data_IF_747201928020
#
_entry.id   IF_747201928020
#
_cell.length_a   1.000
_cell.length_b   1.000
_cell.length_c   1.000
_cell.angle_alpha   90.00
_cell.angle_beta   90.00
_cell.angle_gamma   90.00
#
_symmetry.space_group_name_H-M   'P 1'
#
loop_
_entity.id
_entity.type
_entity.pdbx_description
1 polymer ?
#
# COMPACT_ATOMS: atom_id res chain seq x y z
N UNK A 1 61.79 -11.82 30.83
CA UNK A 1 60.35 -12.74 30.37
C UNK A 1 58.85 -11.84 30.87
N UNK A 2 58.92 -10.77 31.80
CA UNK A 2 57.87 -10.10 32.67
C UNK A 2 56.97 -9.08 31.15
N UNK A 3 58.02 -8.26 30.64
CA UNK A 3 57.34 -7.67 29.34
C UNK A 3 56.08 -8.24 28.51
N UNK A 4 56.91 -9.59 27.78
CA UNK A 4 56.02 -10.38 27.03
C UNK A 4 54.49 -10.57 27.18
N UNK A 5 54.55 -11.18 28.74
CA UNK A 5 53.38 -11.28 29.16
C UNK A 5 52.44 -10.27 29.12
N UNK A 6 52.85 -9.19 29.54
CA UNK A 6 52.00 -7.68 29.44
C UNK A 6 51.84 -7.28 28.28
N UNK A 7 52.57 -7.06 27.48
CA UNK A 7 51.99 -7.09 25.84
C UNK A 7 51.02 -8.28 25.39
N UNK A 8 50.92 -9.32 26.36
CA UNK A 8 50.16 -10.24 25.30
C UNK A 8 48.76 -10.25 25.65
N UNK A 9 48.85 -9.81 27.22
CA UNK A 9 47.64 -8.98 27.89
C UNK A 9 47.13 -8.13 27.63
N UNK A 10 47.56 -6.84 26.56
CA UNK A 10 47.23 -5.75 26.21
C UNK A 10 46.92 -5.53 24.84
N UNK A 11 47.13 -7.07 24.17
CA UNK A 11 46.75 -7.06 22.57
C UNK A 11 45.66 -8.04 23.03
N UNK A 12 45.13 -8.78 23.91
CA UNK A 12 44.09 -9.39 24.05
C UNK A 12 42.71 -8.42 24.56
N UNK A 13 42.75 -7.66 25.18
CA UNK A 13 41.88 -6.30 26.01
C UNK A 13 41.61 -5.69 24.87
N UNK A 14 42.80 -5.21 23.64
CA UNK A 14 42.48 -4.61 22.17
C UNK A 14 41.41 -5.16 21.50
N UNK A 15 41.47 -6.70 21.61
CA UNK A 15 40.78 -7.33 20.74
C UNK A 15 39.33 -7.62 21.03
N UNK A 16 39.14 -7.42 22.41
CA UNK A 16 38.01 -7.74 23.26
C UNK A 16 36.95 -6.12 22.84
N UNK A 17 38.17 -4.86 23.05
CA UNK A 17 37.49 -3.75 22.71
C UNK A 17 36.93 -3.37 21.11
N UNK A 18 37.56 -4.36 20.07
CA UNK A 18 37.30 -4.07 18.97
C UNK A 18 36.02 -5.13 18.62
N UNK A 19 35.94 -6.34 19.13
CA UNK A 19 34.85 -7.49 19.24
C UNK A 19 33.91 -6.68 19.83
N UNK A 20 33.91 -5.70 20.79
CA UNK A 20 33.01 -5.43 21.67
C UNK A 20 31.99 -3.88 20.73
N UNK A 21 32.86 -3.26 20.03
CA UNK A 21 32.55 -1.92 19.50
C UNK A 21 32.13 -2.44 18.00
N UNK A 22 32.24 -3.37 17.40
CA UNK A 22 31.97 -3.69 15.95
C UNK A 22 30.44 -4.64 16.79
N UNK A 23 30.51 -5.76 17.90
CA UNK A 23 29.20 -6.13 17.74
C UNK A 23 27.73 -4.85 18.72
N UNK A 24 28.23 -3.76 19.04
CA UNK A 24 27.58 -2.92 19.37
C UNK A 24 27.04 -1.92 17.70
N UNK A 25 28.05 -1.76 17.11
CA UNK A 25 27.75 -1.10 15.87
C UNK A 25 26.91 -1.85 14.71
N UNK A 26 26.69 -3.35 15.02
CA UNK A 26 26.01 -4.53 14.53
C UNK A 26 24.68 -4.62 15.21
N UNK A 27 24.83 -4.01 16.36
CA UNK A 27 23.18 -4.31 17.22
C UNK A 27 22.54 -3.08 16.94
N UNK A 28 22.69 -1.71 16.51
CA UNK A 28 22.08 -0.74 16.69
C UNK A 28 21.39 -0.40 14.92
N UNK A 29 22.47 -1.45 14.01
CA UNK A 29 22.22 -1.60 12.37
C UNK A 29 21.24 -2.40 12.67
N UNK A 30 20.71 -3.10 13.59
CA UNK A 30 19.62 -4.51 14.01
C UNK A 30 18.55 -4.13 14.91
N UNK A 31 18.44 -3.42 15.37
CA UNK A 31 17.02 -2.62 15.84
C UNK A 31 15.39 -2.48 15.12
N UNK A 32 15.46 -3.16 13.96
CA UNK A 32 14.12 -3.46 13.41
C UNK A 32 13.36 -3.93 14.67
N UNK A 33 12.47 -2.80 15.15
CA UNK A 33 11.22 -2.97 15.86
C UNK A 33 10.45 -4.26 15.54
N UNK A 34 11.49 -5.27 16.96
CA UNK A 34 10.76 -6.80 16.38
C UNK A 34 8.98 -7.12 16.46
N UNK A 35 8.06 -5.65 16.93
CA UNK A 35 7.21 -5.83 16.90
C UNK A 35 5.96 -5.03 15.54
N UNK A 36 6.35 -5.27 14.79
CA UNK A 36 5.70 -4.62 13.38
C UNK A 36 5.20 -5.79 12.97
N UNK A 37 3.74 -5.84 12.61
CA UNK A 37 3.50 -7.16 12.31
C UNK A 37 2.91 -7.26 10.68
N UNK A 38 3.89 -5.60 10.23
CA UNK A 38 3.44 -5.34 8.41
C UNK A 38 5.29 -6.15 8.00
N UNK A 39 5.01 -6.36 6.54
CA UNK A 39 6.23 -6.96 6.24
C UNK A 39 6.56 -5.16 5.20
N UNK A 40 7.85 -5.07 5.43
CA UNK A 40 8.16 -4.23 4.88
C UNK A 40 9.62 -4.33 4.09
N UNK A 41 9.01 -3.67 2.48
CA UNK A 41 9.65 -3.57 1.07
C UNK A 41 10.55 -2.47 0.89
N UNK A 42 11.81 -2.62 -0.04
CA UNK A 42 12.51 -2.07 -0.30
C UNK A 42 12.04 -0.67 -1.30
N UNK A 43 11.07 -1.56 -2.05
CA UNK A 43 10.61 -0.35 -2.92
C UNK A 43 8.92 -0.72 -2.93
N UNK A 44 8.56 0.71 -3.48
CA UNK A 44 7.26 0.95 -3.44
C UNK A 44 6.34 -0.09 -4.77
N UNK A 45 7.35 -0.38 -5.47
CA UNK A 45 6.80 -1.37 -6.60
C UNK A 45 6.83 -3.14 -6.01
N UNK A 46 7.72 -3.55 -5.38
CA UNK A 46 7.51 -4.42 -4.48
C UNK A 46 6.44 -4.28 -3.43
N UNK A 47 6.31 -3.70 -2.67
CA UNK A 47 5.15 -3.21 -1.89
C UNK A 47 3.75 -3.59 -2.28
N UNK A 48 3.50 -2.97 -3.51
CA UNK A 48 2.41 -3.26 -4.65
C UNK A 48 2.02 -4.31 -5.02
N UNK A 49 2.90 -4.89 -5.45
CA UNK A 49 3.36 -6.20 -6.63
C UNK A 49 2.99 -7.48 -5.11
N UNK A 50 2.93 -7.33 -3.79
CA UNK A 50 2.58 -7.90 -3.04
C UNK A 50 1.24 -8.20 -2.32
N UNK A 51 1.12 -6.94 -2.32
CA UNK A 51 -0.64 -6.35 -2.15
C UNK A 51 -1.38 -7.04 -3.34
N UNK A 52 -1.02 -6.99 -4.39
CA UNK A 52 -2.16 -7.21 -5.44
C UNK A 52 -2.20 -9.07 -5.79
N UNK A 53 -0.48 -9.08 -5.59
CA UNK A 53 -0.79 -11.01 -5.43
C UNK A 53 -1.39 -11.70 -4.34
N UNK A 54 -1.48 -11.28 -2.96
CA UNK A 54 -2.47 -11.64 -1.84
C UNK A 54 -3.79 -11.13 -2.38
N UNK A 55 -4.72 -10.18 -2.86
CA UNK A 55 -5.50 -9.69 -2.60
C UNK A 55 -6.60 -10.38 -4.12
N UNK A 56 -5.70 -10.22 -5.12
CA UNK A 56 -6.42 -10.46 -6.32
C UNK A 56 -5.46 -11.78 -7.18
N UNK A 57 -6.59 -12.64 -7.85
CA UNK A 57 -5.86 -13.61 -8.41
C UNK A 57 -6.13 -13.35 -10.21
N UNK A 58 -5.43 -12.37 -10.74
CA UNK A 58 -5.51 -12.20 -12.44
C UNK A 58 -4.85 -10.95 -12.16
N UNK A 59 -4.69 -10.27 -13.87
CA UNK A 59 -4.28 -8.92 -14.36
C UNK A 59 -5.03 -8.14 -13.62
N UNK A 60 -4.24 -6.77 -13.26
CA UNK A 60 -4.40 -6.08 -12.19
C UNK A 60 -3.91 -4.82 -12.57
N UNK A 61 -4.89 -3.38 -12.82
CA UNK A 61 -4.41 -2.37 -13.85
C UNK A 61 -4.41 -1.11 -12.77
N UNK A 62 -3.01 -0.86 -12.32
CA UNK A 62 -2.84 0.65 -11.25
C UNK A 62 -3.16 1.62 -11.58
N UNK A 63 -4.95 2.55 -10.66
CA UNK A 63 -5.01 3.55 -10.84
C UNK A 63 -4.28 4.96 -10.39
N UNK A 64 -5.10 5.64 -10.96
CA UNK A 64 -4.40 7.31 -10.08
C UNK A 64 -4.80 6.91 -8.80
N UNK A 65 -4.03 7.12 -7.84
CA UNK A 65 -4.08 7.26 -6.41
C UNK A 65 -3.98 8.50 -5.87
N UNK A 66 -4.01 8.87 -4.16
CA UNK A 66 -3.02 9.79 -3.45
C UNK A 66 -2.26 9.98 -3.97
N UNK A 67 -1.53 11.02 -3.23
CA UNK A 67 -0.05 11.45 -3.19
C UNK A 67 0.00 10.65 -1.43
N UNK A 68 1.42 10.63 -0.97
CA UNK A 68 1.31 10.07 0.38
C UNK A 68 1.17 11.62 1.49
N UNK A 69 0.16 11.26 2.37
CA UNK A 69 0.14 11.68 3.52
C UNK A 69 -0.09 11.26 4.59
N UNK A 70 0.74 11.87 5.28
CA UNK A 70 1.24 11.38 6.84
C UNK A 70 2.38 9.84 6.63
N UNK A 71 2.86 10.20 5.62
CA UNK A 71 3.49 8.31 5.45
C UNK A 71 2.87 7.56 4.72
N UNK A 72 1.19 7.76 4.42
CA UNK A 72 0.17 6.78 3.97
C UNK A 72 -0.29 7.13 2.62
N UNK A 73 -0.12 6.35 1.65
CA UNK A 73 -0.99 6.65 0.09
C UNK A 73 -2.02 5.52 -0.35
N UNK A 74 -3.03 6.00 -0.57
CA UNK A 74 -3.96 4.83 -1.36
C UNK A 74 -3.97 4.87 -2.78
N UNK A 75 -3.96 3.72 -3.38
CA UNK A 75 -3.32 3.39 -4.68
C UNK A 75 -5.12 2.54 -5.48
N UNK A 76 -5.84 2.83 -5.90
CA UNK A 76 -6.81 2.07 -6.44
C UNK A 76 -6.34 1.10 -7.25
N UNK A 77 -7.11 0.18 -7.34
CA UNK A 77 -6.84 -1.05 -8.56
C UNK A 77 -7.75 -1.98 -9.07
N UNK A 78 -7.61 -1.69 -10.31
CA UNK A 78 -8.77 -2.39 -10.83
C UNK A 78 -8.47 -4.19 -11.04
N UNK A 79 -9.42 -4.71 -11.08
CA UNK A 79 -9.03 -6.00 -11.29
C UNK A 79 -9.71 -6.14 -12.31
N UNK A 80 -9.49 -8.01 -13.66
CA UNK A 80 -10.07 -8.61 -14.13
C UNK A 80 -9.66 -9.93 -14.27
N UNK A 81 -10.09 -11.00 -13.76
CA UNK A 81 -10.40 -12.19 -14.00
C UNK A 81 -11.30 -13.25 -14.18
N UNK A 82 -10.89 -14.67 -14.38
CA UNK A 82 -12.00 -15.57 -14.33
C UNK A 82 -12.90 -15.83 -13.44
N UNK A 83 -12.53 -15.67 -12.37
CA UNK A 83 -13.01 -16.44 -11.06
C UNK A 83 -13.43 -15.84 -10.50
N UNK A 84 -13.30 -14.29 -10.12
CA UNK A 84 -13.73 -13.29 -9.06
C UNK A 84 -14.28 -12.55 -10.04
N UNK A 85 -14.54 -11.68 -11.56
CA UNK A 85 -15.18 -11.43 -12.30
C UNK A 85 -14.22 -9.79 -12.83
N UNK A 86 -14.92 -9.10 -12.18
CA UNK A 86 -14.30 -7.47 -12.63
C UNK A 86 -14.54 -6.22 -11.55
N UNK A 87 -13.78 -6.02 -10.66
CA UNK A 87 -14.08 -5.16 -9.64
C UNK A 87 -12.90 -3.99 -9.54
N UNK A 88 -12.66 -3.86 -7.67
CA UNK A 88 -11.57 -2.89 -7.79
C UNK A 88 -11.37 -3.03 -6.26
N UNK A 89 -10.16 -2.86 -5.60
CA UNK A 89 -9.14 -2.94 -4.48
C UNK A 89 -8.80 -1.75 -4.30
N UNK A 90 -8.28 -1.38 -2.79
CA UNK A 90 -7.38 -0.12 -2.71
C UNK A 90 -6.46 -0.57 -1.88
N UNK A 91 -5.49 -0.28 -2.22
CA UNK A 91 -4.58 -0.68 -1.72
C UNK A 91 -3.57 0.65 -0.77
N UNK A 92 -3.39 0.68 0.41
CA UNK A 92 -3.20 1.35 1.47
C UNK A 92 -1.59 1.08 1.46
N UNK A 93 -0.87 1.61 1.10
CA UNK A 93 0.99 1.79 1.69
C UNK A 93 1.04 2.58 2.92
N UNK A 94 2.22 2.31 3.53
CA UNK A 94 2.72 2.72 4.06
C UNK A 94 4.41 3.31 3.87
N UNK A 95 4.46 4.30 4.38
CA UNK A 95 6.55 5.01 3.86
C UNK A 95 6.85 4.94 5.03
N UNK A 96 8.01 4.57 5.72
CA UNK A 96 8.74 5.19 6.55
C UNK A 96 9.86 4.47 6.93
N UNK A 97 11.13 5.11 7.26
CA UNK A 97 12.49 5.12 6.92
C UNK A 97 12.87 4.66 5.29
N UNK A 98 12.47 5.03 4.24
CA UNK A 98 12.78 4.72 3.33
C UNK A 98 12.27 3.29 2.45
N UNK A 99 11.50 2.48 3.50
CA UNK A 99 10.83 1.43 3.08
C UNK A 99 9.46 1.03 3.26
N UNK A 100 8.63 0.57 2.64
CA UNK A 100 7.39 0.32 2.21
C UNK A 100 6.65 -0.92 2.73
N UNK A 101 5.51 -0.18 3.30
CA UNK A 101 4.69 -1.90 3.77
C UNK A 101 3.16 -1.75 3.27
N UNK A 102 2.37 -2.96 3.08
CA UNK A 102 1.13 -2.61 2.80
C UNK A 102 0.59 -2.69 4.18
N UNK A 103 -0.57 -1.78 4.40
CA UNK A 103 -1.90 -1.85 5.64
C UNK A 103 -2.70 -2.83 5.30
N UNK A 104 -2.35 -4.16 5.87
CA UNK A 104 -3.53 -5.25 5.55
C UNK A 104 -4.37 -5.50 6.79
N UNK A 105 -5.97 -5.51 6.81
CA UNK A 105 -6.79 -5.46 7.84
C UNK A 105 -6.95 -4.16 8.54
N UNK A 106 -8.17 -3.35 7.86
CA UNK A 106 -8.61 -1.99 8.79
C UNK A 106 -8.60 -1.22 8.16
N UNK A 107 -7.51 -0.89 7.65
CA UNK A 107 -7.60 0.53 7.34
C UNK A 107 -7.45 0.77 5.64
N UNK A 108 -8.22 0.33 4.55
CA UNK A 108 -9.25 0.63 3.32
C UNK A 108 -8.69 -0.58 2.15
N UNK A 109 -8.02 -1.76 2.13
CA UNK A 109 -8.63 -2.46 1.08
C UNK A 109 -10.07 -3.06 1.93
N UNK A 110 -11.06 -2.57 0.38
CA UNK A 110 -12.34 -3.34 0.65
C UNK A 110 -12.29 -3.61 -1.07
N UNK A 111 -12.56 -5.01 -1.21
CA UNK A 111 -12.96 -5.38 -2.20
C UNK A 111 -14.79 -5.36 -3.03
N UNK A 112 -14.94 -4.42 -3.88
CA UNK A 112 -15.99 -4.89 -4.67
C UNK A 112 -16.26 -6.63 -5.38
N UNK A 113 -16.79 -7.31 -4.23
CA UNK A 113 -17.55 -8.33 -5.00
C UNK A 113 -18.25 -8.40 -5.79
N UNK A 114 -18.30 -8.75 -7.54
CA UNK A 114 -18.95 -8.91 -8.38
C UNK A 114 -20.30 -9.28 -8.40
N UNK A 115 -21.20 -7.82 -7.89
CA UNK A 115 -21.62 -8.07 -9.67
C UNK A 115 -22.28 -6.65 -10.09
N UNK A 116 -22.10 -6.54 -11.14
CA UNK A 116 -22.91 -5.63 -11.67
C UNK A 116 -22.39 -4.16 -12.14
N UNK A 117 -21.44 -3.53 -12.32
CA UNK A 117 -21.28 -2.37 -12.94
C UNK A 117 -22.87 -1.77 -13.43
N UNK A 118 -23.54 -1.45 -12.99
CA UNK A 118 -24.52 -0.46 -14.01
C UNK A 118 -24.54 0.66 -14.61
N UNK A 119 -24.87 0.20 -15.87
CA UNK A 119 -24.55 1.03 -16.91
C UNK A 119 -25.53 2.38 -16.55
N UNK A 120 -24.29 3.80 -16.71
CA UNK A 120 -24.99 4.43 -16.15
C UNK A 120 -25.27 5.24 -14.69
N UNK A 121 -24.81 4.24 -13.65
CA UNK A 121 -25.14 4.53 -12.29
C UNK A 121 -23.77 4.16 -11.65
N UNK A 122 -23.66 4.10 -10.10
CA UNK A 122 -22.48 3.93 -9.49
C UNK A 122 -23.41 2.64 -8.40
N UNK A 123 -22.48 1.85 -7.96
CA UNK A 123 -22.46 0.84 -6.71
C UNK A 123 -22.25 2.27 -4.98
N UNK A 124 -23.56 2.35 -4.48
CA UNK A 124 -23.18 3.76 -3.59
C UNK A 124 -24.05 2.47 -2.37
N UNK A 125 -22.70 3.03 -1.17
CA UNK A 125 -21.51 3.42 -1.29
C UNK A 125 -20.52 2.68 -2.51
N UNK A 126 -20.14 3.10 -2.59
CA UNK A 126 -18.83 2.51 -3.50
C UNK A 126 -17.47 2.48 -1.89
N UNK A 127 -16.16 2.25 -2.11
CA UNK A 127 -15.50 1.83 -1.28
C UNK A 127 -14.91 2.54 -0.27
N UNK A 128 -15.37 2.76 0.82
CA UNK A 128 -14.65 3.86 1.34
C UNK A 128 -13.96 3.04 2.72
N UNK A 129 -12.66 4.01 2.56
CA UNK A 129 -11.48 3.64 3.59
C UNK A 129 -11.03 4.91 3.97
N UNK A 130 -9.72 4.49 5.35
CA UNK A 130 -9.34 5.78 5.83
C UNK A 130 -7.81 5.38 5.66
N UNK A 131 -7.20 6.33 5.38
CA UNK A 131 -5.97 6.59 5.64
C UNK A 131 -5.22 6.81 7.15
N UNK A 132 -5.96 7.89 7.45
CA UNK A 132 -5.56 7.75 9.10
C UNK A 132 -6.92 8.34 9.62
N UNK A 133 -6.87 9.04 11.00
CA UNK A 133 -8.05 9.65 11.61
C UNK A 133 -8.47 10.58 11.27
N UNK A 134 -8.18 11.64 10.49
CA UNK A 134 -8.71 12.54 9.63
C UNK A 134 -8.72 12.58 7.83
N UNK A 135 -8.21 11.24 7.35
CA UNK A 135 -8.41 11.67 6.08
C UNK A 135 -9.12 9.87 5.53
N UNK A 136 -10.22 10.35 5.01
CA UNK A 136 -11.39 9.10 4.56
C UNK A 136 -11.77 9.33 3.28
N UNK A 137 -11.74 8.52 2.61
CA UNK A 137 -12.17 8.38 1.25
C UNK A 137 -12.74 7.55 0.20
N UNK A 138 -13.58 7.95 -0.31
CA UNK A 138 -14.46 6.60 -1.08
C UNK A 138 -14.07 6.75 -2.47
N UNK A 139 -14.04 5.48 -2.69
CA UNK A 139 -13.70 5.17 -4.39
C UNK A 139 -15.10 4.92 -4.75
N UNK A 140 -15.80 6.03 -5.70
CA UNK A 140 -16.34 5.47 -6.64
C UNK A 140 -16.21 4.95 -7.99
N UNK A 141 -17.18 4.50 -8.54
CA UNK A 141 -17.07 3.24 -9.82
C UNK A 141 -18.14 3.03 -10.63
N UNK A 142 -18.06 2.55 -11.53
CA UNK A 142 -19.38 1.96 -12.42
C UNK A 142 -18.81 2.30 -14.10
N UNK A 143 -19.65 1.71 -14.90
CA UNK A 143 -19.86 2.04 -16.35
C UNK A 143 -20.34 2.51 -17.14
N UNK A 144 -19.89 3.24 -18.07
CA UNK A 144 -19.92 3.88 -19.12
C UNK A 144 -19.70 3.89 -20.32
N UNK A 145 -20.44 3.35 -21.51
CA UNK A 145 -19.47 2.86 -22.85
C UNK A 145 -19.31 4.46 -23.36
N UNK A 146 -20.38 5.37 -23.12
CA UNK A 146 -20.23 6.49 -23.99
C UNK A 146 -19.18 7.78 -23.12
N UNK A 147 -18.59 7.19 -22.89
CA UNK A 147 -17.06 7.96 -21.78
C UNK A 147 -17.39 9.25 -21.71
N UNK A 148 -19.02 9.56 -20.40
CA UNK A 148 -19.31 10.97 -20.51
C UNK A 148 -18.26 11.94 -19.77
N UNK A 149 -18.21 13.12 -19.89
CA UNK A 149 -17.70 13.74 -19.35
C UNK A 149 -18.25 14.06 -17.38
N UNK A 150 -19.18 13.49 -17.21
CA UNK A 150 -19.80 13.90 -15.87
C UNK A 150 -20.54 12.05 -15.54
N UNK A 151 -20.54 12.03 -14.31
CA UNK A 151 -21.64 10.84 -14.13
C UNK A 151 -22.25 11.55 -12.93
N UNK A 152 -23.64 11.08 -12.47
CA UNK A 152 -24.63 11.25 -11.43
C UNK A 152 -24.69 10.32 -10.80
N UNK A 153 -24.46 10.49 -9.60
CA UNK A 153 -24.50 9.41 -8.36
C UNK A 153 -26.07 9.47 -7.77
N UNK A 154 -25.88 8.25 -6.91
CA UNK A 154 -27.19 8.21 -6.48
C UNK A 154 -27.47 9.17 -5.35
N UNK A 155 -28.65 10.18 -5.08
CA UNK A 155 -28.42 11.75 -4.67
C UNK A 155 -28.26 12.50 -6.01
N UNK A 156 -28.36 12.62 -7.26
CA UNK A 156 -28.07 13.83 -7.72
C UNK A 156 -26.99 14.71 -7.84
N UNK A 157 -26.26 13.88 -7.25
CA UNK A 157 -24.61 14.82 -6.69
C UNK A 157 -23.95 14.07 -8.67
N UNK A 158 -23.06 15.02 -9.24
CA UNK A 158 -22.44 15.09 -10.08
C UNK A 158 -20.74 15.04 -10.24
N UNK A 159 -20.35 14.18 -9.97
CA UNK A 159 -18.58 13.83 -10.31
C UNK A 159 -18.13 13.79 -12.00
N UNK A 160 -17.01 13.97 -11.78
CA UNK A 160 -15.61 14.17 -13.07
C UNK A 160 -15.38 12.87 -12.97
N UNK A 161 -15.91 11.43 -13.85
CA UNK A 161 -15.40 10.50 -13.72
C UNK A 161 -13.39 10.32 -14.45
N UNK A 162 -13.10 9.60 -14.04
CA UNK A 162 -11.37 8.94 -14.94
C UNK A 162 -11.94 7.64 -15.36
N UNK A 163 -11.18 7.51 -16.61
CA UNK A 163 -11.78 6.20 -17.21
C UNK A 163 -10.52 5.01 -16.83
N UNK A 164 -10.34 3.98 -16.79
CA UNK A 164 -9.45 2.76 -17.06
C UNK A 164 -9.46 2.73 -18.01
N UNK A 165 -8.12 2.78 -18.97
CA UNK A 165 -7.61 2.69 -20.23
C UNK A 165 -8.00 0.92 -20.76
N UNK A 166 -8.75 1.33 -22.59
CA UNK A 166 -9.20 0.63 -23.00
C UNK A 166 -10.70 -0.39 -22.48
N UNK A 167 -11.39 0.16 -21.67
CA UNK A 167 -12.65 -0.52 -20.83
C UNK A 167 -13.49 0.77 -20.74
N UNK A 168 -15.06 0.43 -20.49
CA UNK A 168 -15.92 1.46 -20.15
C UNK A 168 -16.07 1.69 -18.94
N UNK A 169 -14.77 1.04 -17.97
CA UNK A 169 -14.82 1.44 -16.44
C UNK A 169 -14.73 2.76 -16.48
N UNK A 170 -15.11 3.69 -15.53
CA UNK A 170 -14.84 4.89 -14.73
C UNK A 170 -14.47 4.42 -13.08
N UNK A 171 -14.08 5.47 -12.88
CA UNK A 171 -13.65 5.20 -11.36
C UNK A 171 -13.33 6.73 -10.87
N UNK A 172 -13.55 7.66 -9.29
CA UNK A 172 -13.11 9.08 -8.71
C UNK A 172 -12.73 8.84 -7.64
N UNK A 173 -11.86 8.57 -6.83
CA UNK A 173 -11.33 8.53 -5.55
C UNK A 173 -11.79 10.40 -5.05
N UNK A 174 -12.30 10.54 -3.93
CA UNK A 174 -12.73 11.80 -3.26
C UNK A 174 -12.44 11.55 -1.86
N UNK A 175 -12.11 12.68 -1.21
CA UNK A 175 -12.42 12.71 0.09
C UNK A 175 -13.50 12.56 0.58
N UNK A 176 -13.87 11.72 1.80
CA UNK A 176 -15.16 11.55 2.27
C UNK A 176 -15.44 12.70 3.93
#
# INVERSE_FOLDING_TARGET
>A
MKNKKLIIILSLILIIFIVCGLTFLFLEKGQESKNDPLIWFSTEKAAIKSAIEEQTSGNSILLKGTNYINGKKAIPVYFKNKKDGEGFIVIVLEKKGGKYATLLNGSGAAVSDPPGLSEGQEVVPGIIFKLDKKHRYILYFGKNKNHSKSITLKGNKKIVPLYVNNTDIYYRLERY
#
